data_IF_092683720670
#
_entry.id   IF_092683720670
#
_cell.length_a   1.000
_cell.length_b   1.000
_cell.length_c   1.000
_cell.angle_alpha   90.00
_cell.angle_beta   90.00
_cell.angle_gamma   90.00
#
_symmetry.space_group_name_H-M   'P 1'
#
loop_
_entity.id
_entity.type
_entity.pdbx_description
1 polymer ?
#
# COMPACT_ATOMS: atom_id res chain seq x y z
N UNK A 1 16.67 -0.75 6.63
CA UNK A 1 14.99 -0.09 5.97
C UNK A 1 14.32 -1.22 5.15
N UNK A 2 13.09 -1.43 5.65
CA UNK A 2 12.32 -2.53 5.29
C UNK A 2 11.51 -2.13 3.48
N UNK A 3 12.00 -3.03 3.15
CA UNK A 3 11.28 -2.46 1.16
C UNK A 3 9.90 -3.17 1.27
N UNK A 4 9.34 -2.82 0.64
CA UNK A 4 7.59 -2.82 0.59
C UNK A 4 7.42 -2.50 -0.96
N UNK A 5 6.15 -3.54 -1.15
CA UNK A 5 5.98 -3.52 -2.75
C UNK A 5 4.31 -2.57 -2.84
N UNK A 6 4.25 -1.52 -3.51
CA UNK A 6 2.81 -0.93 -3.37
C UNK A 6 2.69 -1.95 -4.53
N UNK A 7 1.35 -1.87 -4.98
CA UNK A 7 0.30 -1.99 -6.33
C UNK A 7 -1.02 -0.74 -6.10
N UNK A 8 -0.98 -0.39 -7.26
CA UNK A 8 -1.79 0.28 -7.52
C UNK A 8 -3.36 -0.57 -8.39
N UNK A 9 -4.44 -0.24 -7.89
CA UNK A 9 -5.31 -0.96 -8.37
C UNK A 9 -5.79 0.04 -9.31
N UNK A 10 -7.15 -0.34 -10.33
CA UNK A 10 -7.71 0.25 -11.08
C UNK A 10 -9.22 0.21 -10.45
N UNK A 11 -10.07 1.12 -10.80
CA UNK A 11 -11.31 1.01 -10.72
C UNK A 11 -12.34 -0.07 -10.46
N UNK A 12 -11.81 -0.60 -11.24
CA UNK A 12 -12.37 -2.44 -11.57
C UNK A 12 -11.61 -3.68 -10.53
N UNK A 13 -10.80 -2.82 -9.39
CA UNK A 13 -10.05 -3.85 -8.75
C UNK A 13 -8.60 -4.85 -9.35
N UNK A 14 -8.18 -4.51 -10.21
CA UNK A 14 -7.26 -5.03 -10.85
C UNK A 14 -5.90 -4.24 -10.67
N UNK A 15 -5.07 -4.61 -10.47
CA UNK A 15 -3.40 -4.07 -10.51
C UNK A 15 -3.18 -3.46 -12.08
N UNK A 16 -2.85 -1.79 -11.36
CA UNK A 16 -2.45 -1.29 -12.83
C UNK A 16 -0.86 -1.09 -12.70
N UNK A 17 -0.42 -0.76 -11.98
CA UNK A 17 1.15 -0.66 -11.78
C UNK A 17 1.83 -0.92 -9.97
N UNK A 18 3.14 -1.55 -9.98
CA UNK A 18 3.61 -1.87 -9.11
C UNK A 18 4.72 -1.27 -8.79
N UNK A 19 5.24 -0.07 -7.64
CA UNK A 19 6.26 0.23 -7.17
C UNK A 19 6.59 0.08 -5.89
N UNK A 20 8.26 0.01 -5.78
CA UNK A 20 8.86 -0.41 -4.19
C UNK A 20 8.67 0.96 -3.83
N UNK A 21 8.48 0.37 -2.23
CA UNK A 21 8.90 1.73 -1.30
C UNK A 21 9.34 1.15 -0.35
N UNK A 22 10.57 2.03 0.05
CA UNK A 22 11.26 2.16 1.21
C UNK A 22 11.18 2.99 2.53
N UNK A 23 10.97 1.67 3.92
CA UNK A 23 10.75 2.32 5.09
C UNK A 23 11.41 1.74 6.23
N UNK A 24 11.57 2.87 6.89
CA UNK A 24 11.80 1.99 8.62
C UNK A 24 10.91 1.00 9.17
N UNK A 25 9.30 0.72 9.03
CA UNK A 25 8.55 0.42 9.38
C UNK A 25 7.32 0.27 8.95
N UNK A 26 6.45 -0.31 9.09
CA UNK A 26 4.93 -0.54 8.66
C UNK A 26 4.14 1.02 8.73
N UNK A 27 4.53 1.51 9.73
CA UNK A 27 4.31 2.86 10.12
C UNK A 27 4.28 3.88 9.15
N UNK A 28 5.34 3.61 9.01
CA UNK A 28 6.26 5.03 7.84
C UNK A 28 5.86 4.48 6.71
N UNK A 29 5.84 3.31 5.98
CA UNK A 29 5.62 3.21 4.67
C UNK A 29 4.56 3.26 4.51
N UNK A 30 3.29 3.08 5.22
CA UNK A 30 1.78 3.18 5.14
C UNK A 30 1.60 4.59 4.82
N UNK A 31 2.46 5.36 5.88
CA UNK A 31 2.28 6.78 5.76
C UNK A 31 2.93 7.38 4.60
N UNK A 32 3.91 7.07 4.01
CA UNK A 32 4.28 7.44 2.83
C UNK A 32 3.32 7.16 1.68
N UNK A 33 3.15 5.88 1.79
CA UNK A 33 1.99 5.58 0.45
C UNK A 33 0.46 6.07 0.55
N UNK A 34 -0.11 6.68 1.95
CA UNK A 34 -1.09 7.17 2.01
C UNK A 34 -0.85 8.53 1.52
N UNK A 35 0.38 9.09 1.87
CA UNK A 35 0.90 10.79 1.09
C UNK A 35 0.70 10.64 -0.29
N UNK A 36 1.20 9.59 -1.01
CA UNK A 36 1.43 8.98 -2.31
C UNK A 36 0.50 9.24 -3.31
N UNK A 37 -0.35 8.31 -2.49
CA UNK A 37 -1.48 7.90 -3.19
C UNK A 37 -2.91 8.74 -3.24
N UNK A 38 -2.73 9.29 -2.06
CA UNK A 38 -3.95 10.24 -1.80
C UNK A 38 -5.42 9.33 -1.66
N UNK A 39 -6.54 9.00 -2.76
CA UNK A 39 -7.42 8.34 -2.47
C UNK A 39 -8.17 7.21 -3.34
N UNK A 40 -6.04 7.18 -4.34
CA UNK A 40 -6.48 5.69 -5.16
C UNK A 40 -6.21 4.38 -4.70
N UNK A 41 -7.48 3.65 -4.88
CA UNK A 41 -6.99 1.99 -4.20
C UNK A 41 -5.70 2.04 -4.51
N UNK A 42 -5.36 1.13 -3.45
CA UNK A 42 -3.35 0.66 -3.36
C UNK A 42 -3.73 -0.64 -2.14
N UNK A 43 -2.52 -1.17 -2.25
CA UNK A 43 -1.97 -2.76 -1.53
C UNK A 43 -0.67 -2.66 -1.20
N UNK A 44 -0.73 -2.49 -0.04
CA UNK A 44 0.51 -2.71 0.13
C UNK A 44 1.24 -3.93 0.74
N UNK A 45 2.44 -4.79 0.64
CA UNK A 45 3.02 -5.71 0.99
C UNK A 45 5.03 -5.49 1.07
N UNK A 46 4.34 -6.28 2.28
CA UNK A 46 5.86 -6.53 2.55
C UNK A 46 6.32 -8.55 2.44
N UNK A 47 6.98 -8.58 1.23
CA UNK A 47 6.59 -10.15 0.83
C UNK A 47 5.59 -10.63 0.39
N UNK A 48 5.46 -11.99 1.51
CA UNK A 48 4.11 -12.09 1.43
C UNK A 48 3.04 -12.01 2.52
N UNK A 49 2.87 -10.80 3.01
CA UNK A 49 3.03 -9.93 4.08
C UNK A 49 1.59 -8.88 3.90
N UNK A 50 0.59 -8.59 3.77
CA UNK A 50 -0.41 -7.76 3.66
C UNK A 50 0.05 -6.87 4.70
N UNK A 51 0.38 -5.49 4.55
CA UNK A 51 0.46 -4.84 5.20
C UNK A 51 -0.37 -3.57 5.78
N UNK A 52 -1.17 -2.96 4.58
CA UNK A 52 -2.06 -2.37 4.12
C UNK A 52 -2.95 -2.35 3.11
N UNK A 53 -4.24 -1.87 2.56
CA UNK A 53 -4.76 -1.61 1.98
C UNK A 53 -5.84 -0.58 2.03
N UNK A 54 -6.16 0.10 0.45
CA UNK A 54 -6.72 1.39 0.40
C UNK A 54 -8.01 0.85 -0.04
N UNK A 55 -8.97 0.82 -0.09
CA UNK A 55 -9.98 0.97 -1.30
C UNK A 55 -11.51 1.96 -1.54
N UNK A 56 -11.87 2.72 -2.38
CA UNK A 56 -12.42 3.86 -2.45
C UNK A 56 -12.23 4.94 -1.34
N UNK A 57 -11.05 5.26 -1.23
CA UNK A 57 -10.36 6.25 -0.43
C UNK A 57 -10.45 5.96 1.04
N UNK A 58 -10.60 4.89 1.32
CA UNK A 58 -10.70 3.90 3.04
C UNK A 58 -9.60 3.51 2.90
N UNK A 59 -9.02 3.57 3.95
CA UNK A 59 -7.23 2.35 3.96
C UNK A 59 -7.88 1.96 5.61
N UNK A 60 -7.29 0.63 4.87
CA UNK A 60 -7.69 -0.62 5.99
C UNK A 60 -6.34 -1.11 6.40
N UNK A 61 -6.07 -1.39 7.76
CA UNK A 61 -4.60 -1.73 8.24
C UNK A 61 -4.64 -3.03 8.97
N UNK A 62 -4.25 -4.35 8.96
CA UNK A 62 -4.63 -5.67 8.65
C UNK A 62 -3.57 -5.60 10.02
N UNK A 63 -4.13 -6.18 10.73
CA UNK A 63 -3.59 -5.94 12.32
C UNK A 63 -3.71 -7.34 12.88
N UNK A 64 -3.36 -8.91 12.17
CA UNK A 64 -2.86 -10.14 12.52
C UNK A 64 -1.36 -10.33 12.91
#
# INVERSE_FOLDING_TARGET
>A
MAAYRLYEMDGAGRFSTADWIEAEDDERAIAAVTSKMASAPFELWQGNRLVARSASGTTEQRAD
#
